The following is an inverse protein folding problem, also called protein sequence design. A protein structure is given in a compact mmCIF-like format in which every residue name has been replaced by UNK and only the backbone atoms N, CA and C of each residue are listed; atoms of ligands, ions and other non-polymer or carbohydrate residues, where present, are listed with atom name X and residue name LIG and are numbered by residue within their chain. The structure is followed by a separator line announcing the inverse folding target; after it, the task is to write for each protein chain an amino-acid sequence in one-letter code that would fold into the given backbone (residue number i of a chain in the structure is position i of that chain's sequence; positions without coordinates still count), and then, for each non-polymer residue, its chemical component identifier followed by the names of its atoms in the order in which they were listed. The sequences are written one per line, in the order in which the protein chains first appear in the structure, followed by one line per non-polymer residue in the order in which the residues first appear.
data_IF_228278309440
#
_entry.id   IF_228278309440
#
_cell.length_a   1.000
_cell.length_b   1.000
_cell.length_c   1.000
_cell.angle_alpha   90.00
_cell.angle_beta   90.00
_cell.angle_gamma   90.00
#
_symmetry.space_group_name_H-M   'P 1'
#
loop_
_entity.id
_entity.type
_entity.pdbx_description
1 polymer ?
#
# COMPACT_ATOMS: atom_id res chain seq x y z
N UNK A 1 -13.29 -1.48 13.43
CA UNK A 1 -13.52 -1.08 11.72
C UNK A 1 -13.50 -2.43 11.26
N UNK A 2 -14.06 -2.58 9.75
CA UNK A 2 -14.31 -3.88 9.51
C UNK A 2 -13.32 -3.23 7.63
N UNK A 3 -12.45 -4.44 7.91
CA UNK A 3 -11.58 -3.93 6.96
C UNK A 3 -11.38 -5.28 5.44
N UNK A 4 -12.80 -5.56 5.63
CA UNK A 4 -12.90 -6.56 4.55
C UNK A 4 -13.09 -6.75 2.98
N UNK A 5 -13.21 -5.14 2.87
CA UNK A 5 -12.89 -4.57 1.27
C UNK A 5 -11.88 -4.14 0.98
N UNK A 6 -10.40 -4.29 1.83
CA UNK A 6 -9.15 -3.82 1.47
C UNK A 6 -8.73 -4.52 0.16
N UNK A 7 -7.84 -4.10 -0.54
CA UNK A 7 -7.48 -4.60 -1.43
C UNK A 7 -5.94 -4.07 -1.58
N UNK A 8 -4.63 -5.05 -1.17
CA UNK A 8 -3.23 -4.56 -1.19
C UNK A 8 -2.74 -3.92 -2.87
N UNK A 9 -1.92 -3.17 -2.80
CA UNK A 9 -1.71 -2.92 -4.38
C UNK A 9 -0.48 -3.79 -4.79
N UNK A 10 0.02 -4.16 -5.90
CA UNK A 10 1.45 -4.87 -5.81
C UNK A 10 2.70 -4.33 -5.29
N UNK A 11 2.89 -2.85 -5.55
CA UNK A 11 3.69 -2.75 -4.56
C UNK A 11 3.91 -2.98 -2.83
N UNK A 12 2.55 -3.13 -2.15
CA UNK A 12 2.32 -3.44 -0.95
C UNK A 12 2.29 -5.00 -0.64
N UNK A 13 1.92 -5.83 -1.66
CA UNK A 13 1.95 -7.21 -1.56
C UNK A 13 3.25 -7.57 -1.74
N UNK A 14 4.29 -6.86 -2.39
CA UNK A 14 5.91 -7.02 -2.28
C UNK A 14 6.64 -6.90 -1.24
N UNK A 15 6.50 -5.72 -0.69
CA UNK A 15 7.18 -5.38 0.50
C UNK A 15 6.43 -6.64 1.84
N UNK A 16 5.35 -6.43 1.77
CA UNK A 16 4.65 -7.83 2.86
C UNK A 16 5.48 -8.85 3.12
N UNK A 17 5.05 -9.65 1.61
CA UNK A 17 5.73 -11.04 1.14
C UNK A 17 7.03 -11.28 1.57
N UNK A 18 7.96 -10.18 1.84
CA UNK A 18 8.91 -10.03 2.15
C UNK A 18 9.79 -9.88 3.43
N UNK A 19 8.47 -9.01 4.26
CA UNK A 19 8.70 -8.67 5.52
C UNK A 19 8.39 -10.23 6.07
N UNK A 20 7.07 -11.04 5.82
CA UNK A 20 6.53 -12.49 5.92
C UNK A 20 7.51 -13.54 6.07
N UNK A 21 8.46 -13.51 5.27
CA UNK A 21 9.85 -14.28 4.82
C UNK A 21 10.41 -14.28 5.86
N UNK A 22 10.95 -12.91 6.20
CA UNK A 22 11.92 -12.79 7.16
C UNK A 22 11.40 -12.66 8.32
N UNK A 23 10.21 -13.20 8.59
CA UNK A 23 9.45 -13.53 9.93
C UNK A 23 9.06 -11.87 10.84
N UNK A 24 9.13 -11.45 10.29
CA UNK A 24 8.39 -9.66 10.56
C UNK A 24 6.70 -9.79 10.85
N UNK A 25 6.30 -10.50 11.62
CA UNK A 25 5.10 -10.80 11.74
C UNK A 25 3.95 -9.41 12.18
N UNK A 26 4.30 -8.72 13.31
CA UNK A 26 3.73 -8.31 14.28
C UNK A 26 4.29 -6.28 14.47
N UNK A 27 3.71 -5.69 15.11
CA UNK A 27 4.21 -4.11 14.93
C UNK A 27 5.50 -4.10 15.59
N UNK A 28 5.52 -4.66 16.63
CA UNK A 28 5.81 -4.30 17.97
C UNK A 28 7.74 -5.50 17.71
N UNK A 29 7.60 -5.58 16.58
CA UNK A 29 8.74 -6.41 16.14
C UNK A 29 9.67 -5.56 15.16
N UNK A 30 8.83 -4.64 14.33
CA UNK A 30 9.07 -3.54 13.32
C UNK A 30 9.97 -2.74 13.81
N UNK A 31 11.12 -3.60 13.75
CA UNK A 31 12.29 -2.30 14.04
C UNK A 31 13.70 -2.11 13.13
N UNK A 32 14.00 -0.65 13.05
CA UNK A 32 14.55 -0.64 11.69
C UNK A 32 15.71 -1.41 11.66
N UNK A 33 16.89 -1.85 12.77
CA UNK A 33 17.89 -2.11 13.02
C UNK A 33 17.26 -3.89 12.32
N UNK A 34 16.29 -4.77 12.95
CA UNK A 34 15.92 -5.90 12.35
C UNK A 34 15.55 -5.78 11.18
N UNK A 35 14.95 -4.89 10.55
CA UNK A 35 14.48 -4.94 9.03
C UNK A 35 15.87 -5.06 8.23
N UNK A 36 17.11 -4.27 8.34
CA UNK A 36 17.90 -3.94 7.95
C UNK A 36 18.43 -5.57 7.91
N UNK A 37 18.75 -6.09 9.00
CA UNK A 37 19.60 -7.53 9.38
C UNK A 37 18.52 -8.13 8.59
N UNK A 38 17.38 -8.37 8.79
CA UNK A 38 16.66 -9.39 7.83
C UNK A 38 16.46 -9.40 6.32
N UNK A 39 17.12 -7.90 5.64
CA UNK A 39 16.94 -7.86 4.27
C UNK A 39 18.77 -7.62 3.56
N UNK A 40 20.09 -7.95 4.79
CA UNK A 40 21.20 -8.18 4.56
C UNK A 40 21.48 -6.90 4.20
N UNK A 41 21.12 -5.36 4.85
CA UNK A 41 21.51 -4.25 4.79
C UNK A 41 22.36 -3.39 5.91
N UNK A 42 23.51 -3.09 5.41
CA UNK A 42 23.79 -2.70 6.47
C UNK A 42 23.23 -1.36 6.76
N UNK A 43 23.74 -0.90 7.94
CA UNK A 43 22.87 0.91 8.72
C UNK A 43 23.31 0.98 9.60
N UNK A 44 23.81 2.58 9.38
CA UNK A 44 24.96 3.12 9.41
C UNK A 44 24.81 4.16 9.78
N UNK A 45 25.09 4.50 11.23
CA UNK A 45 24.73 6.06 12.20
C UNK A 45 26.09 7.03 11.66
N UNK A 46 25.87 7.99 11.20
CA UNK A 46 27.10 8.97 10.69
C UNK A 46 26.66 10.41 10.63
N UNK A 47 27.70 10.83 11.01
CA UNK A 47 27.41 12.56 11.06
C UNK A 47 27.76 12.97 9.57
N UNK A 48 26.56 12.70 8.96
CA UNK A 48 26.67 13.24 7.32
C UNK A 48 24.85 12.93 6.91
N UNK A 49 24.57 14.02 5.71
CA UNK A 49 23.31 13.70 5.59
C UNK A 49 23.36 11.80 5.22
N UNK A 50 21.95 11.89 5.49
CA UNK A 50 20.99 10.47 4.89
C UNK A 50 21.12 9.75 3.92
N UNK A 51 21.60 8.86 3.42
CA UNK A 51 21.58 8.40 1.98
C UNK A 51 22.19 6.78 2.00
N UNK A 52 21.60 6.00 0.92
CA UNK A 52 21.93 4.62 0.53
C UNK A 52 22.87 4.71 -0.54
N UNK A 53 23.62 3.53 -0.61
CA UNK A 53 24.26 3.16 -1.63
C UNK A 53 24.10 1.59 -2.04
N UNK A 54 23.01 1.53 -3.05
CA UNK A 54 22.43 0.51 -3.64
C UNK A 54 22.89 -0.74 -3.87
N UNK A 55 24.25 -0.43 -4.27
CA UNK A 55 25.40 -1.67 -4.91
C UNK A 55 25.61 -2.46 -3.39
N UNK A 56 26.01 -1.44 -2.56
CA UNK A 56 26.90 -1.98 -1.30
C UNK A 56 25.82 -2.41 -0.40
N UNK A 57 24.74 -2.22 -0.42
CA UNK A 57 23.49 -2.54 0.32
C UNK A 57 23.85 -2.05 1.59
N UNK A 58 23.77 -0.68 1.94
CA UNK A 58 24.00 0.42 3.04
C UNK A 58 23.20 1.27 3.02
N UNK A 59 22.71 2.08 4.31
CA UNK A 59 21.49 3.02 4.50
C UNK A 59 22.74 3.82 5.48
N UNK A 60 23.17 5.09 5.27
CA UNK A 60 23.49 5.95 6.51
C UNK A 60 22.43 7.22 6.78
N UNK A 61 22.28 6.56 7.67
CA UNK A 61 21.61 7.43 8.71
C UNK A 61 22.46 8.48 9.46
N UNK A 62 21.78 9.74 8.96
CA UNK A 62 22.21 11.20 10.27
C UNK A 62 21.73 11.20 11.98
N UNK A 63 23.07 10.52 12.67
CA UNK A 63 22.92 10.41 13.43
C UNK A 63 22.14 11.25 14.45
N UNK A 64 22.06 12.73 13.80
CA UNK A 64 21.69 14.22 14.94
C UNK A 64 20.59 13.62 14.29
N UNK A 65 19.82 13.18 13.73
CA UNK A 65 18.33 12.98 13.13
C UNK A 65 17.31 12.73 14.33
N UNK A 66 16.31 12.97 14.38
CA UNK A 66 15.20 12.81 15.53
C UNK A 66 14.72 11.32 15.22
N UNK A 67 14.80 10.53 16.21
CA UNK A 67 14.41 8.61 15.97
C UNK A 67 13.37 8.92 15.39
N UNK A 68 12.18 9.36 15.42
CA UNK A 68 10.60 9.10 14.64
C UNK A 68 11.03 9.61 13.36
N UNK A 69 12.21 10.94 13.21
CA UNK A 69 12.17 11.25 11.47
C UNK A 69 13.49 10.30 10.54
N UNK A 70 14.27 9.94 11.74
CA UNK A 70 15.71 8.88 11.07
C UNK A 70 14.25 7.22 10.64
N UNK A 71 14.14 6.95 11.52
CA UNK A 71 12.83 5.88 10.98
C UNK A 71 12.43 6.07 9.21
N UNK A 72 11.60 7.23 9.55
CA UNK A 72 11.17 7.47 7.83
C UNK A 72 12.20 7.60 6.65
N UNK A 73 13.25 8.25 7.15
CA UNK A 73 14.49 8.28 6.09
C UNK A 73 14.61 7.15 6.02
N UNK A 74 14.49 6.06 6.76
CA UNK A 74 15.08 4.53 6.50
C UNK A 74 14.24 3.86 5.95
N UNK A 75 13.12 4.02 5.62
CA UNK A 75 11.85 3.69 4.52
C UNK A 75 12.28 3.93 3.40
N UNK A 76 12.43 5.07 3.02
CA UNK A 76 12.76 6.17 2.12
C UNK A 76 13.73 5.39 1.27
N UNK A 77 15.03 5.34 2.00
CA UNK A 77 16.20 4.71 1.90
C UNK A 77 15.95 2.91 1.68
N UNK A 78 15.33 2.32 2.28
CA UNK A 78 15.32 1.09 1.95
C UNK A 78 14.35 0.86 0.82
N UNK A 79 13.82 1.83 0.23
CA UNK A 79 13.15 1.69 -1.59
C UNK A 79 14.06 1.53 -2.25
N UNK A 80 15.17 2.78 -2.52
CA UNK A 80 16.32 2.85 -3.11
C UNK A 80 16.64 1.98 -3.06
N UNK A 81 17.65 1.07 -1.73
CA UNK A 81 18.43 -0.20 -1.87
C UNK A 81 17.34 -1.29 -2.25
N UNK A 82 16.05 -1.74 -2.12
CA UNK A 82 15.41 -2.70 -2.45
C UNK A 82 14.40 -2.47 -4.40
N UNK A 83 14.84 -1.89 -4.55
CA UNK A 83 13.92 -1.39 -5.82
C UNK A 83 14.49 -0.84 -6.97
N UNK A 84 15.53 -0.17 -6.49
CA UNK A 84 15.86 1.06 -7.76
C UNK A 84 17.58 1.02 -8.22
N UNK A 85 17.73 1.36 -8.91
CA UNK A 85 19.16 0.49 -9.71
C UNK A 85 19.37 2.53 -10.27
N UNK A 86 21.37 2.28 -10.45
CA UNK A 86 21.79 3.54 -11.35
C UNK A 86 21.92 4.72 -10.37
N UNK A 87 23.05 5.35 -10.76
CA UNK A 87 23.12 6.45 -9.80
C UNK A 87 22.44 7.86 -10.65
N UNK A 88 21.52 8.06 -9.46
CA UNK A 88 20.69 9.29 -9.68
C UNK A 88 21.27 11.09 -9.55
N UNK A 89 22.42 10.91 -9.64
CA UNK A 89 23.34 12.35 -10.05
C UNK A 89 23.36 12.55 -11.12
N UNK A 90 23.43 11.49 -12.21
CA UNK A 90 23.60 11.67 -13.82
C UNK A 90 22.36 11.04 -14.43
N UNK A 91 21.20 10.44 -13.57
CA UNK A 91 19.93 10.01 -13.85
C UNK A 91 19.46 10.81 -14.64
N UNK A 92 18.05 10.63 -15.93
CA UNK A 92 17.43 11.59 -16.41
C UNK A 92 16.38 12.14 -15.46
N UNK A 93 15.72 13.52 -15.63
CA UNK A 93 14.96 13.73 -14.31
C UNK A 93 13.84 13.09 -14.00
N UNK A 94 13.41 12.75 -15.29
CA UNK A 94 11.44 11.89 -14.99
C UNK A 94 12.25 10.52 -14.49
N UNK A 95 13.37 9.74 -14.86
CA UNK A 95 13.77 8.85 -14.20
C UNK A 95 13.92 8.66 -12.71
N UNK A 96 14.46 9.94 -12.14
CA UNK A 96 14.82 10.20 -10.93
C UNK A 96 13.21 10.35 -10.27
N UNK A 97 12.65 11.57 -11.15
CA UNK A 97 10.94 11.89 -10.11
C UNK A 97 10.42 10.75 -10.30
N UNK A 98 10.15 9.83 -11.00
CA UNK A 98 9.54 8.61 -10.77
C UNK A 98 10.32 7.07 -9.28
N UNK A 99 12.00 7.61 -9.37
CA UNK A 99 12.01 6.79 -8.41
C UNK A 99 11.57 7.03 -7.14
N UNK A 100 12.02 8.77 -6.59
CA UNK A 100 11.52 9.48 -5.72
C UNK A 100 9.82 9.15 -5.23
N UNK A 101 8.96 9.26 -6.02
CA UNK A 101 7.73 9.53 -6.37
C UNK A 101 7.27 7.65 -5.71
N UNK A 102 7.95 6.62 -6.50
CA UNK A 102 7.99 5.27 -5.87
C UNK A 102 8.20 5.12 -3.95
N UNK A 103 9.38 5.98 -3.95
CA UNK A 103 10.08 5.94 -2.83
C UNK A 103 8.99 6.54 -1.28
N UNK A 104 8.30 7.44 -1.72
CA UNK A 104 7.40 8.09 -0.87
C UNK A 104 6.30 7.45 -1.05
N UNK A 105 5.95 6.70 -1.39
CA UNK A 105 4.69 6.00 -1.53
C UNK A 105 4.99 4.91 -0.57
N UNK A 106 6.47 3.97 -1.15
CA UNK A 106 6.60 2.75 -0.34
C UNK A 106 6.52 2.93 1.09
N UNK A 107 7.31 4.19 1.54
CA UNK A 107 7.27 4.48 3.24
C UNK A 107 6.03 4.24 3.76
N UNK A 108 5.29 4.46 3.54
CA UNK A 108 3.23 4.49 3.72
C UNK A 108 3.01 2.87 3.90
N UNK A 109 3.67 1.84 3.21
CA UNK A 109 3.41 0.35 3.62
C UNK A 109 4.05 -0.37 4.11
N UNK A 110 5.79 0.47 4.18
CA UNK A 110 6.84 -0.35 4.54
C UNK A 110 6.90 0.37 6.00
N UNK A 111 6.71 1.56 6.45
CA UNK A 111 6.42 1.44 7.86
C UNK A 111 5.30 1.45 8.19
N UNK A 112 3.92 1.03 7.73
CA UNK A 112 2.88 0.44 8.28
C UNK A 112 2.08 -0.37 7.21
N UNK A 113 2.80 -1.36 7.58
CA UNK A 113 2.36 -2.95 6.54
C UNK A 113 0.83 -2.95 7.27
N UNK A 114 0.19 -3.27 6.40
CA UNK A 114 -1.83 -3.21 6.10
C UNK A 114 -1.82 -4.57 6.74
N UNK A 115 -1.42 -6.00 7.17
CA UNK A 115 -1.17 -6.55 7.76
C UNK A 115 -0.92 -6.76 9.23
N UNK A 116 -0.40 -5.98 9.88
CA UNK A 116 0.21 -5.91 11.08
C UNK A 116 -1.14 -4.63 11.75
N UNK A 117 -1.52 -3.69 10.81
CA UNK A 117 -2.05 -2.65 11.12
C UNK A 117 -3.89 -3.09 11.34
N UNK A 118 -4.15 -3.86 10.63
CA UNK A 118 -5.26 -4.64 10.83
C UNK A 118 -5.72 -5.36 11.67
N UNK A 119 -4.70 -6.21 12.00
CA UNK A 119 -4.27 -6.92 13.77
C UNK A 119 -5.02 -5.70 14.99
N UNK A 120 -4.58 -4.46 15.13
CA UNK A 120 -4.37 -3.97 16.14
C UNK A 120 -5.80 -2.97 16.56
N UNK A 121 -6.02 -2.72 17.65
CA UNK A 121 -7.48 -2.49 18.45
C UNK A 121 -7.51 -1.02 17.69
N UNK A 122 -7.32 -0.14 17.01
CA UNK A 122 -7.27 0.77 16.21
C UNK A 122 -8.48 1.90 17.00
N UNK A 123 -8.28 2.56 17.44
CA UNK A 123 -9.69 3.72 18.16
C UNK A 123 -10.80 4.18 16.75
N UNK A 124 -11.94 4.31 17.35
CA UNK A 124 -12.48 4.30 16.07
C UNK A 124 -13.01 6.18 15.71
N UNK A 125 -12.35 6.70 17.08
CA UNK A 125 -12.48 8.03 16.49
C UNK A 125 -10.67 8.59 15.97
N UNK A 126 -11.02 9.60 15.03
CA UNK A 126 -9.68 9.83 14.27
C UNK A 126 -8.86 10.52 15.48
N UNK A 127 -9.33 11.45 16.11
CA UNK A 127 -7.78 12.09 16.79
C UNK A 127 -7.55 11.54 18.24
N UNK A 128 -7.74 10.01 18.26
CA UNK A 128 -7.27 9.02 19.29
C UNK A 128 -6.36 7.83 18.17
N UNK A 129 -7.30 7.64 16.83
CA UNK A 129 -6.56 6.69 16.16
C UNK A 129 -4.99 7.41 15.59
N UNK A 130 -4.87 8.00 15.37
CA UNK A 130 -3.62 9.09 14.45
C UNK A 130 -2.47 8.92 15.50
N UNK A 131 -2.68 9.10 17.02
CA UNK A 131 -2.01 8.96 17.74
C UNK A 131 -1.36 7.60 18.18
N UNK A 132 -2.53 7.09 18.44
CA UNK A 132 -2.15 5.54 18.73
C UNK A 132 -1.58 4.99 17.76
N UNK A 133 -1.59 4.89 15.85
CA UNK A 133 -0.74 4.90 15.04
C UNK A 133 0.60 5.06 15.02
N UNK A 134 0.57 6.26 15.56
CA UNK A 134 1.60 6.62 15.67
C UNK A 134 2.92 6.50 16.27
N UNK A 135 2.18 6.36 17.96
CA UNK A 135 2.87 5.29 19.00
C UNK A 135 3.59 4.00 18.51
N UNK A 136 2.31 3.51 17.87
CA UNK A 136 2.56 1.93 17.72
C UNK A 136 3.70 1.35 16.43
N UNK A 137 3.67 2.27 15.53
CA UNK A 137 4.37 2.34 14.50
C UNK A 137 5.84 2.78 14.59
N UNK A 138 5.61 4.20 15.32
CA UNK A 138 6.93 4.86 15.78
C UNK A 138 7.09 5.94 15.33
N UNK A 139 6.41 6.42 14.12
CA UNK A 139 6.54 7.95 13.50
C UNK A 139 5.59 8.44 13.33
N UNK A 140 5.96 9.67 12.92
CA UNK A 140 5.41 10.96 12.64
C UNK A 140 3.88 11.11 12.55
N UNK A 141 2.85 12.06 12.79
CA UNK A 141 1.82 12.28 13.79
C UNK A 141 0.97 12.36 11.98
N UNK A 142 1.99 13.19 11.26
CA UNK A 142 1.88 13.00 9.26
C UNK A 142 1.20 12.16 8.83
N UNK A 143 2.46 11.11 9.01
CA UNK A 143 2.86 9.65 8.44
C UNK A 143 1.06 8.77 8.26
N UNK A 144 1.54 8.69 10.22
CA UNK A 144 0.18 8.01 10.46
C UNK A 144 -1.34 8.13 10.09
N UNK A 145 -1.02 9.66 10.03
CA UNK A 145 -2.60 10.27 9.39
C UNK A 145 -3.24 9.83 7.55
N UNK A 146 -1.75 10.17 6.93
CA UNK A 146 -2.06 9.76 5.94
C UNK A 146 -2.22 8.30 5.42
N UNK A 147 -1.15 7.19 6.69
CA UNK A 147 -1.57 6.11 6.11
C UNK A 147 -2.96 5.43 6.22
N UNK A 148 -3.91 6.24 7.48
CA UNK A 148 -4.91 6.05 8.05
C UNK A 148 -6.17 6.63 6.55
N UNK A 149 -5.41 7.45 5.89
CA UNK A 149 -6.35 8.11 5.01
C UNK A 149 -6.56 7.52 3.99
N UNK A 150 -4.88 7.39 3.32
CA UNK A 150 -4.94 6.05 2.29
C UNK A 150 -5.66 4.28 2.83
N UNK A 151 -5.84 3.95 4.02
CA UNK A 151 -6.84 2.58 3.84
C UNK A 151 -7.64 3.05 4.02
N UNK A 152 -8.58 3.82 4.48
CA UNK A 152 -9.98 4.52 4.67
C UNK A 152 -10.39 4.31 3.37
N UNK A 153 -9.80 5.66 2.32
CA UNK A 153 -10.12 5.53 0.88
C UNK A 153 -9.85 4.02 0.01
N UNK A 154 -9.39 3.09 0.21
CA UNK A 154 -9.03 1.76 -0.05
C UNK A 154 -10.41 0.96 0.20
N UNK A 155 -10.57 0.85 1.36
CA UNK A 155 -11.58 0.29 1.83
C UNK A 155 -12.93 0.51 1.32
N UNK A 156 -13.28 1.85 0.92
CA UNK A 156 -14.09 2.92 0.83
C UNK A 156 -14.27 1.80 -0.85
N UNK A 157 -13.32 2.54 -1.55
CA UNK A 157 -13.44 1.85 -3.05
C UNK A 157 -13.29 0.37 -3.09
N UNK A 158 -12.67 -0.78 -2.48
CA UNK A 158 -12.98 -1.40 -2.63
C UNK A 158 -14.58 -1.99 -2.22
N UNK A 159 -15.62 -1.33 -1.02
CA UNK A 159 -17.01 -1.45 -0.79
C UNK A 159 -17.60 -1.23 -1.99
N UNK A 160 -17.31 -0.32 -2.54
CA UNK A 160 -18.16 0.46 -3.75
C UNK A 160 -18.12 -0.34 -5.22
N UNK A 161 -16.83 -0.93 -5.49
CA UNK A 161 -16.60 -2.19 -6.49
C UNK A 161 -17.37 -3.43 -5.99
N UNK A 162 -17.11 -3.68 -4.91
CA UNK A 162 -18.21 -4.78 -4.59
C UNK A 162 -19.67 -4.50 -4.84
N UNK A 163 -19.98 -3.73 -4.50
CA UNK A 163 -21.40 -3.13 -4.11
C UNK A 163 -21.58 -2.46 -6.19
N UNK A 164 -21.05 -2.64 -6.91
CA UNK A 164 -21.25 -2.10 -8.30
C UNK A 164 -21.46 -3.53 -8.93
N UNK A 165 -20.31 -4.65 -8.70
CA UNK A 165 -20.67 -5.99 -9.16
C UNK A 165 -21.57 -6.81 -8.78
N UNK A 166 -21.99 -6.66 -7.21
CA UNK A 166 -23.72 -7.41 -7.27
C UNK A 166 -24.30 -6.97 -7.82
N UNK A 167 -24.16 -5.29 -7.90
CA UNK A 167 -25.76 -4.39 -8.48
C UNK A 167 -25.53 -5.48 -10.06
N UNK A 168 -24.43 -5.16 -10.68
CA UNK A 168 -24.98 -6.16 -12.00
C UNK A 168 -24.60 -7.62 -12.27
N UNK A 169 -24.88 -8.32 -11.53
CA UNK A 169 -24.95 -9.77 -11.30
C UNK A 169 -26.59 -9.71 -11.02
N UNK A 170 -26.85 -8.82 -10.00
CA UNK A 170 -28.20 -9.29 -10.16
C UNK A 170 -29.41 -8.56 -11.35
N UNK A 171 -28.80 -7.67 -12.02
CA UNK A 171 -29.08 -7.29 -13.27
C UNK A 171 -29.19 -8.47 -14.65
N UNK A 172 -28.10 -9.01 -14.36
CA UNK A 172 -27.73 -9.96 -15.59
C UNK A 172 -28.74 -11.14 -14.86
N UNK A 173 -29.05 -11.41 -13.98
CA UNK A 173 -29.72 -12.46 -12.89
C UNK A 173 -31.46 -12.25 -13.62
N UNK A 174 -31.68 -10.94 -13.42
CA UNK A 174 -32.84 -10.68 -13.71
C UNK A 174 -33.56 -10.64 -15.36
N UNK A 175 -32.38 -10.22 -15.98
CA UNK A 175 -32.54 -10.38 -17.82
C UNK A 175 -32.78 -11.77 -17.89
N UNK A 176 -31.92 -12.66 -16.90
CA UNK A 176 -31.99 -14.19 -17.47
C UNK A 176 -33.54 -14.72 -17.16
N UNK A 177 -33.94 -14.47 -16.15
CA UNK A 177 -35.06 -14.86 -15.11
C UNK A 177 -36.33 -14.04 -15.87
N UNK A 178 -36.07 -13.77 -17.59
CA UNK A 178 -37.36 -13.27 -18.11
C UNK A 178 -38.86 -13.92 -17.96
N UNK A 179 -39.82 -13.72 -17.84
CA UNK A 179 -40.93 -14.41 -18.17
C UNK A 179 -40.93 -14.74 -19.94
N UNK A 180 -41.68 -16.24 -19.91
CA UNK A 180 -41.59 -16.80 -21.39
C UNK A 180 -42.52 -16.04 -22.23
N UNK A 181 -43.05 -15.26 -21.75
CA UNK A 181 -43.70 -14.47 -22.56
C UNK A 181 -42.96 -13.16 -23.07
N UNK A 182 -42.07 -12.75 -22.36
CA UNK A 182 -41.30 -11.48 -22.45
C UNK A 182 -39.50 -12.39 -23.51
N UNK A 183 -39.62 -13.45 -23.26
CA UNK A 183 -38.38 -14.53 -23.84
C UNK A 183 -38.62 -14.28 -25.35
N UNK A 184 -40.64 -14.60 -25.47
CA UNK A 184 -40.91 -14.93 -26.91
C UNK A 184 -40.83 -13.79 -27.34
N UNK A 185 -41.10 -12.30 -27.00
CA UNK A 185 -41.19 -10.92 -27.62
C UNK A 185 -39.92 -11.09 -28.23
N UNK A 186 -38.80 -10.83 -27.26
CA UNK A 186 -37.68 -10.25 -27.26
C UNK A 186 -37.25 -11.14 -28.46
N UNK A 187 -37.33 -12.67 -28.75
CA UNK A 187 -36.82 -13.46 -30.05
C UNK A 187 -37.34 -13.32 -31.27
N UNK A 188 -38.76 -12.65 -30.82
CA UNK A 188 -39.68 -11.88 -32.27
C UNK A 188 -39.10 -10.58 -33.24
N UNK A 189 -38.49 -9.49 -31.78
CA UNK A 189 -38.06 -8.80 -32.24
C UNK A 189 -36.99 -8.54 -33.07
N UNK A 190 -36.06 -9.76 -32.63
CA UNK A 190 -34.16 -10.13 -33.31
C UNK A 190 -34.68 -9.93 -34.75
N UNK A 191 -35.89 -11.38 -34.75
CA UNK A 191 -36.50 -12.01 -36.49
C UNK A 191 -36.37 -10.86 -37.12
N UNK A 192 -37.04 -9.62 -36.73
CA UNK A 192 -37.54 -9.05 -37.44
C UNK A 192 -36.40 -7.87 -37.57
N UNK A 193 -35.82 -7.27 -36.79
CA UNK A 193 -34.59 -6.71 -36.91
C UNK A 193 -33.73 -7.45 -37.87
N UNK A 194 -33.17 -8.88 -38.08
CA UNK A 194 -32.54 -8.96 -38.99
C UNK A 194 -33.06 -9.31 -40.27
N UNK A 195 -34.60 -9.62 -40.67
CA UNK A 195 -35.27 -9.76 -41.89
C UNK A 195 -35.09 -8.27 -42.44
N UNK A 196 -34.81 -7.05 -42.09
CA UNK A 196 -34.96 -5.67 -42.58
C UNK A 196 -33.61 -5.02 -42.90
N UNK A 197 -32.60 -6.10 -42.38
CA UNK A 197 -31.04 -5.45 -43.00
C UNK A 197 -30.75 -6.49 -44.37
#
# INVERSE_FOLDING_TARGET
MLFCYYQETHLEQWINAKYRSSGLLDAEQHDIERIAEAFDIELIYADCPSFSDNEERVIFLNKHTHDVMARVIFFHELCHVLRHAGDQRVMPSLFKDAQEAEADQFVLYAAVPFYMFEKLPIPDQRSEAIPFIAEVFHIPLELAEQRLDQIQRRVLHGSLMAAAQEAERRQKETVVKWSPETQRILSQLEKQLWEKG
#
